data_IF_970436225319
#
_entry.id   IF_970436225319
#
_cell.length_a   1.000
_cell.length_b   1.000
_cell.length_c   1.000
_cell.angle_alpha   90.00
_cell.angle_beta   90.00
_cell.angle_gamma   90.00
#
_symmetry.space_group_name_H-M   'P 1'
#
loop_
_entity.id
_entity.type
_entity.pdbx_description
1 polymer ?
#
# COMPACT_ATOMS: atom_id res chain seq x y z
N UNK A 1 -20.83 -49.67 -27.56
CA UNK A 1 -20.07 -49.91 -25.78
C UNK A 1 -19.42 -48.79 -25.11
N UNK A 2 -17.95 -48.85 -25.91
CA UNK A 2 -17.04 -48.01 -25.65
C UNK A 2 -17.34 -46.44 -25.58
N UNK A 3 -18.02 -46.25 -26.66
CA UNK A 3 -18.16 -44.89 -26.36
C UNK A 3 -19.13 -43.92 -26.14
N UNK A 4 -19.89 -44.43 -25.25
CA UNK A 4 -20.80 -44.45 -24.18
C UNK A 4 -20.43 -44.13 -22.81
N UNK A 5 -19.37 -44.42 -22.48
CA UNK A 5 -19.06 -44.43 -21.60
C UNK A 5 -17.49 -42.87 -21.34
N UNK A 6 -17.25 -43.12 -22.65
CA UNK A 6 -16.03 -41.70 -22.94
C UNK A 6 -17.10 -40.60 -22.84
N UNK A 7 -18.16 -40.83 -23.39
CA UNK A 7 -19.22 -39.29 -23.11
C UNK A 7 -19.39 -38.88 -21.69
N UNK A 8 -19.47 -40.41 -20.80
CA UNK A 8 -20.24 -40.22 -19.78
C UNK A 8 -18.85 -39.56 -18.74
N UNK A 9 -17.46 -39.74 -19.28
CA UNK A 9 -16.08 -39.57 -18.62
C UNK A 9 -16.68 -37.99 -19.10
N UNK A 10 -16.31 -37.57 -20.25
CA UNK A 10 -15.94 -36.06 -20.31
C UNK A 10 -17.48 -35.40 -19.70
N UNK A 11 -18.37 -35.45 -19.45
CA UNK A 11 -19.21 -35.31 -19.08
C UNK A 11 -18.84 -34.84 -17.25
N UNK A 12 -18.46 -35.80 -17.08
CA UNK A 12 -18.20 -35.62 -15.34
C UNK A 12 -16.66 -34.78 -15.68
N UNK A 13 -16.05 -33.94 -16.23
CA UNK A 13 -14.76 -33.64 -16.46
C UNK A 13 -15.32 -32.12 -16.77
N UNK A 14 -16.62 -31.83 -17.19
CA UNK A 14 -17.26 -30.63 -17.47
C UNK A 14 -17.25 -30.10 -16.39
N UNK A 15 -17.78 -30.12 -14.81
CA UNK A 15 -18.15 -30.00 -13.77
C UNK A 15 -16.98 -29.65 -12.96
N UNK A 16 -15.77 -30.31 -13.30
CA UNK A 16 -14.84 -29.75 -12.50
C UNK A 16 -13.96 -28.19 -12.75
N UNK A 17 -14.76 -27.64 -12.28
CA UNK A 17 -14.08 -25.85 -12.32
C UNK A 17 -13.31 -25.78 -10.90
N UNK A 18 -12.32 -25.07 -11.36
CA UNK A 18 -11.28 -24.19 -10.07
C UNK A 18 -12.45 -23.32 -9.37
N UNK A 19 -12.66 -22.84 -8.05
CA UNK A 19 -12.83 -21.62 -7.55
C UNK A 19 -11.31 -20.95 -7.33
N UNK A 20 -11.56 -20.07 -7.92
CA UNK A 20 -10.47 -18.74 -7.48
C UNK A 20 -11.06 -18.08 -6.12
N UNK A 21 -9.34 -18.31 -5.51
CA UNK A 21 -9.47 -17.72 -4.40
C UNK A 21 -9.13 -16.45 -4.04
N UNK A 22 -10.39 -15.46 -3.97
CA UNK A 22 -9.92 -13.62 -3.79
C UNK A 22 -8.63 -13.51 -2.78
N UNK A 23 -7.91 -13.05 -3.32
CA UNK A 23 -6.72 -12.54 -2.36
C UNK A 23 -7.06 -10.84 -2.08
N UNK A 24 -7.81 -11.06 -1.30
CA UNK A 24 -7.87 -9.87 -0.91
C UNK A 24 -6.81 -9.37 0.63
N UNK A 25 -6.67 -7.68 0.75
CA UNK A 25 -5.85 -7.50 1.92
C UNK A 25 -6.16 -8.47 3.23
N UNK A 26 -5.14 -8.66 3.53
CA UNK A 26 -4.77 -9.32 5.33
C UNK A 26 -5.16 -8.09 5.89
N UNK A 27 -5.34 -7.21 5.93
CA UNK A 27 -5.80 -6.10 7.19
C UNK A 27 -6.71 -4.87 6.68
N UNK A 28 -7.76 -4.89 6.52
CA UNK A 28 -8.92 -3.95 6.52
C UNK A 28 -8.48 -2.60 6.41
N UNK A 29 -8.44 -1.83 5.48
CA UNK A 29 -8.05 -0.35 4.97
C UNK A 29 -8.99 0.54 6.02
N UNK A 30 -7.84 1.45 7.12
CA UNK A 30 -8.47 2.08 7.52
C UNK A 30 -8.61 3.89 6.43
N UNK A 31 -8.59 3.50 5.22
CA UNK A 31 -8.80 4.87 4.11
C UNK A 31 -7.83 5.72 4.13
N UNK A 32 -7.55 6.81 3.48
CA UNK A 32 -6.03 7.48 3.84
C UNK A 32 -5.88 7.49 4.72
N UNK A 33 -4.83 7.93 4.81
CA UNK A 33 -3.76 8.17 6.38
C UNK A 33 -4.01 9.70 6.75
N UNK A 34 -4.07 9.73 8.05
CA UNK A 34 -4.16 11.16 8.46
C UNK A 34 -3.02 12.16 8.18
N UNK A 35 -2.89 13.42 8.59
CA UNK A 35 -1.89 13.87 8.66
C UNK A 35 -1.02 13.73 9.53
N UNK A 36 0.28 13.84 9.50
CA UNK A 36 1.62 13.97 10.85
C UNK A 36 0.60 15.25 11.96
N UNK A 37 1.36 14.63 13.06
CA UNK A 37 1.16 15.91 14.05
C UNK A 37 2.32 16.17 14.74
N UNK A 38 2.44 17.34 15.33
CA UNK A 38 3.70 17.41 16.37
C UNK A 38 4.74 18.02 15.77
N UNK A 39 4.47 18.42 14.27
CA UNK A 39 5.82 18.72 13.73
C UNK A 39 6.55 20.09 14.58
N UNK A 40 8.12 19.53 14.64
CA UNK A 40 8.64 20.58 15.06
C UNK A 40 10.06 20.77 14.29
N UNK A 41 11.04 21.59 14.19
CA UNK A 41 11.68 22.06 13.54
C UNK A 41 12.77 22.56 14.20
N UNK A 42 14.54 21.81 14.63
CA UNK A 42 15.33 21.93 15.20
C UNK A 42 16.65 22.63 13.89
N UNK A 43 17.09 24.07 14.06
CA UNK A 43 17.89 24.52 13.17
C UNK A 43 19.04 24.01 13.41
N UNK A 44 20.15 23.27 12.54
CA UNK A 44 21.54 22.57 12.53
C UNK A 44 22.34 23.47 11.93
N UNK A 45 23.54 23.71 12.12
CA UNK A 45 24.93 24.18 10.90
C UNK A 45 24.66 23.08 9.66
N UNK A 46 24.19 23.72 8.73
CA UNK A 46 24.30 23.27 7.56
C UNK A 46 22.84 22.31 7.47
N UNK A 47 21.68 22.42 8.27
CA UNK A 47 20.33 21.64 7.83
C UNK A 47 19.31 21.61 9.16
N UNK A 48 18.49 20.76 9.56
CA UNK A 48 17.69 21.15 10.41
C UNK A 48 16.97 20.19 10.23
N UNK A 49 16.66 19.34 11.94
CA UNK A 49 15.43 18.23 12.41
C UNK A 49 14.53 18.33 12.20
N UNK A 50 13.71 17.46 11.53
CA UNK A 50 12.25 17.48 11.43
C UNK A 50 11.97 16.71 12.04
N UNK A 51 10.92 16.69 13.50
CA UNK A 51 10.51 15.95 13.59
C UNK A 51 8.59 15.69 13.84
N UNK A 52 8.10 14.50 13.64
CA UNK A 52 6.99 14.67 13.58
C UNK A 52 6.05 12.87 14.39
N UNK A 53 4.68 12.99 14.01
CA UNK A 53 4.17 11.87 14.85
C UNK A 53 3.19 10.81 13.70
N UNK A 54 3.37 10.34 13.95
CA UNK A 54 2.93 9.23 12.50
C UNK A 54 1.31 9.28 12.74
N UNK A 55 0.30 9.23 12.13
CA UNK A 55 -1.33 9.14 12.61
C UNK A 55 -0.96 7.68 12.87
N UNK A 56 -2.99 7.45 13.58
CA UNK A 56 -2.91 6.24 13.82
C UNK A 56 -3.67 5.38 12.20
N UNK A 57 -2.88 5.24 11.46
CA UNK A 57 -3.14 4.22 9.94
C UNK A 57 -1.83 3.05 9.79
N UNK A 58 -2.65 1.99 9.66
CA UNK A 58 -2.09 0.47 8.95
C UNK A 58 -1.29 0.94 7.64
N UNK A 59 -2.26 1.64 6.69
CA UNK A 59 -1.59 2.15 5.36
C UNK A 59 -1.06 2.82 4.97
N UNK A 60 0.33 3.32 6.09
CA UNK A 60 1.19 4.23 5.53
C UNK A 60 2.44 3.97 4.62
N UNK A 61 2.68 4.10 3.87
CA UNK A 61 3.58 3.80 2.78
C UNK A 61 5.08 4.87 2.80
N UNK A 62 4.51 6.26 2.90
CA UNK A 62 5.82 7.30 3.31
C UNK A 62 5.33 8.65 4.01
N UNK A 63 6.14 9.28 4.19
CA UNK A 63 6.06 10.66 4.74
C UNK A 63 6.25 11.60 3.86
N UNK A 64 6.19 12.70 3.25
CA UNK A 64 6.59 13.40 2.28
C UNK A 64 6.70 14.95 3.12
N UNK A 65 8.26 15.41 2.99
CA UNK A 65 8.52 16.53 3.39
C UNK A 65 8.81 17.86 2.16
N UNK A 66 8.36 18.61 2.45
CA UNK A 66 8.37 20.14 0.86
C UNK A 66 9.39 21.19 1.58
N UNK A 67 9.95 21.24 1.25
CA UNK A 67 11.10 22.66 1.41
C UNK A 67 11.42 23.36 0.78
N UNK A 68 11.83 25.07 1.00
CA UNK A 68 12.64 25.68 0.25
C UNK A 68 14.42 25.87 0.77
N UNK A 69 14.85 25.95 0.19
CA UNK A 69 16.64 26.66 0.70
C UNK A 69 16.59 28.04 0.42
N UNK A 70 17.55 28.84 0.47
CA UNK A 70 18.14 29.66 0.09
C UNK A 70 17.82 30.02 -1.34
N UNK A 71 17.01 30.39 -1.95
CA UNK A 71 16.08 30.53 -3.26
C UNK A 71 14.47 29.81 -3.29
N UNK A 72 13.69 30.41 -4.36
CA UNK A 72 12.74 30.33 -4.66
C UNK A 72 12.64 28.34 -5.33
N UNK A 73 13.26 27.84 -4.72
CA UNK A 73 13.27 26.14 -5.61
C UNK A 73 12.25 25.33 -4.33
N UNK A 74 11.53 24.65 -4.69
CA UNK A 74 10.94 23.81 -3.67
C UNK A 74 12.00 22.47 -3.80
N UNK A 75 12.32 22.04 -2.87
CA UNK A 75 13.15 20.44 -3.02
C UNK A 75 11.90 19.43 -2.10
N UNK A 76 11.86 18.43 -1.98
CA UNK A 76 11.58 17.46 -1.06
C UNK A 76 12.59 16.45 -1.06
N UNK A 77 11.65 15.54 0.04
CA UNK A 77 12.64 14.52 1.01
C UNK A 77 11.47 13.39 1.34
N UNK A 78 11.55 12.19 0.86
CA UNK A 78 10.60 11.07 1.38
C UNK A 78 11.06 9.96 2.00
N UNK A 79 10.48 9.55 3.38
CA UNK A 79 10.86 8.85 4.60
C UNK A 79 9.72 7.82 4.20
N UNK A 80 9.96 6.43 3.86
CA UNK A 80 9.12 5.01 3.96
C UNK A 80 8.62 4.63 5.34
#
# INVERSE_FOLDING_TARGET
MKTKYLSFILLLLAFSSCSEKELSPISGSLGKPGIVTDVTVEPLAGGATISYKIPNSEDLLAVKCVYTLSGDRENEVVRP
#
